data_IF_551970224808
#
_entry.id   IF_551970224808
#
_cell.length_a   1.000
_cell.length_b   1.000
_cell.length_c   1.000
_cell.angle_alpha   90.00
_cell.angle_beta   90.00
_cell.angle_gamma   90.00
#
_symmetry.space_group_name_H-M   'P 1'
#
loop_
_entity.id
_entity.type
_entity.pdbx_description
1 polymer ?
#
# COMPACT_ATOMS: atom_id res chain seq x y z
N UNK A 1 35.17 18.29 8.10
CA UNK A 1 33.70 18.47 7.78
C UNK A 1 32.15 18.58 8.25
N UNK A 2 31.51 19.16 8.09
CA UNK A 2 30.36 19.85 9.31
C UNK A 2 30.21 18.52 9.04
N UNK A 3 29.04 18.27 10.04
CA UNK A 3 27.82 17.24 10.36
C UNK A 3 26.90 17.08 8.99
N UNK A 4 26.41 16.16 8.64
CA UNK A 4 25.10 16.46 7.59
C UNK A 4 24.29 16.48 8.78
N UNK A 5 23.14 17.67 8.33
CA UNK A 5 22.36 17.90 8.25
C UNK A 5 21.15 16.57 8.79
N UNK A 6 20.56 16.52 9.89
CA UNK A 6 19.17 15.71 9.93
C UNK A 6 17.76 15.54 10.39
N UNK A 7 17.55 14.98 9.16
CA UNK A 7 15.94 15.59 8.61
C UNK A 7 15.24 14.62 9.45
N UNK A 8 14.17 14.85 10.24
CA UNK A 8 12.75 14.20 10.59
C UNK A 8 11.91 14.65 9.56
N UNK A 9 10.60 13.79 9.77
CA UNK A 9 9.46 14.19 9.22
C UNK A 9 8.37 13.32 10.63
N UNK A 10 7.49 15.10 10.30
CA UNK A 10 6.08 14.63 10.77
C UNK A 10 4.89 14.24 10.14
N UNK A 11 4.03 13.04 10.18
CA UNK A 11 2.94 12.55 9.67
C UNK A 11 1.53 13.17 10.63
N UNK A 12 0.95 13.87 9.84
CA UNK A 12 -0.28 14.43 10.18
C UNK A 12 -1.48 13.70 10.34
N UNK A 13 -2.08 13.05 11.39
CA UNK A 13 -2.97 12.00 10.82
C UNK A 13 -4.01 11.98 11.90
N UNK A 14 -4.60 13.04 12.72
CA UNK A 14 -5.22 12.85 14.15
C UNK A 14 -6.65 13.84 13.37
N UNK A 15 -6.70 14.24 12.52
CA UNK A 15 -7.87 14.47 12.18
C UNK A 15 -9.02 13.45 11.52
N UNK A 16 -10.43 13.43 12.09
CA UNK A 16 -11.57 13.18 11.70
C UNK A 16 -11.60 12.76 10.28
N UNK A 17 -11.82 13.69 9.66
CA UNK A 17 -11.91 13.82 8.12
C UNK A 17 -13.11 14.10 7.66
N UNK A 18 -14.01 14.26 8.64
CA UNK A 18 -15.69 14.16 8.54
C UNK A 18 -16.43 14.63 7.02
N UNK A 19 -15.88 15.29 6.14
CA UNK A 19 -15.98 15.87 4.87
C UNK A 19 -15.39 14.52 3.57
N UNK A 20 -14.79 13.45 3.94
CA UNK A 20 -14.33 12.64 3.30
C UNK A 20 -15.80 11.05 3.12
N UNK A 21 -17.04 11.50 3.55
CA UNK A 21 -18.26 10.82 4.13
C UNK A 21 -18.08 9.93 4.29
N UNK A 22 -18.82 8.67 4.30
CA UNK A 22 -18.89 7.80 5.10
C UNK A 22 -17.54 6.79 5.07
N UNK A 23 -17.53 5.84 5.71
CA UNK A 23 -16.41 4.86 5.46
C UNK A 23 -14.94 5.27 6.90
N UNK A 24 -15.35 6.02 7.96
CA UNK A 24 -13.93 5.80 9.06
C UNK A 24 -13.19 6.89 8.76
N UNK A 25 -12.25 6.90 9.57
CA UNK A 25 -11.08 7.91 9.43
C UNK A 25 -10.59 7.66 8.30
N UNK A 26 -10.48 8.83 7.26
CA UNK A 26 -10.30 8.60 5.72
C UNK A 26 -8.82 8.27 5.61
N UNK A 27 -7.94 8.32 6.40
CA UNK A 27 -6.74 8.22 6.81
C UNK A 27 -5.77 6.81 6.43
N UNK A 28 -7.17 5.85 6.94
CA UNK A 28 -7.34 4.70 6.78
C UNK A 28 -7.96 3.61 6.02
N UNK A 29 -8.87 4.85 5.56
CA UNK A 29 -9.34 3.88 4.02
C UNK A 29 -8.83 3.67 2.93
N UNK A 30 -8.49 2.55 2.63
CA UNK A 30 -7.80 1.64 1.43
C UNK A 30 -8.07 2.37 0.25
N UNK A 31 -6.60 2.45 -0.70
CA UNK A 31 -6.67 3.49 -2.19
C UNK A 31 -5.77 2.56 -2.85
N UNK A 32 -6.04 1.60 -4.04
CA UNK A 32 -5.12 0.84 -4.57
C UNK A 32 -4.29 -0.27 -3.82
N UNK A 33 -5.56 -0.47 -2.73
CA UNK A 33 -5.19 -2.17 -1.90
C UNK A 33 -3.82 -1.74 -0.70
N UNK A 34 -3.89 -0.48 -0.47
CA UNK A 34 -3.14 -0.11 0.32
C UNK A 34 -4.05 1.29 1.33
N UNK A 35 -3.49 1.18 3.00
CA UNK A 35 -4.45 2.33 3.02
C UNK A 35 -3.51 3.85 2.81
N UNK A 36 -4.51 5.40 3.18
CA UNK A 36 -4.20 6.20 2.80
C UNK A 36 -2.89 6.67 3.45
N UNK A 37 -2.65 6.22 4.67
CA UNK A 37 -1.75 6.56 5.83
C UNK A 37 -0.65 5.77 5.24
N UNK A 38 -0.46 4.81 5.17
CA UNK A 38 0.56 3.94 4.20
C UNK A 38 1.40 4.80 3.38
N UNK A 39 0.62 4.56 2.18
CA UNK A 39 0.97 5.51 1.19
C UNK A 39 1.55 6.84 1.37
N UNK A 40 1.10 7.57 2.11
CA UNK A 40 1.41 8.99 2.64
C UNK A 40 2.93 8.59 3.50
N UNK A 41 3.09 7.54 4.30
CA UNK A 41 4.37 7.60 5.10
C UNK A 41 5.61 6.90 4.29
N UNK A 42 5.56 5.86 3.41
CA UNK A 42 6.15 4.60 3.21
C UNK A 42 7.40 5.75 2.45
N UNK A 43 7.01 7.19 1.69
CA UNK A 43 8.49 7.72 0.61
C UNK A 43 9.48 8.08 1.84
N UNK A 44 8.85 8.95 3.29
CA UNK A 44 9.38 8.73 4.14
C UNK A 44 10.37 7.94 4.98
N UNK A 45 9.48 7.24 5.11
CA UNK A 45 9.92 5.79 6.10
C UNK A 45 11.44 5.07 4.97
N UNK A 46 11.77 5.32 4.03
CA UNK A 46 12.24 4.56 2.69
C UNK A 46 13.28 5.87 2.57
N UNK A 47 12.85 6.90 2.86
CA UNK A 47 14.07 8.38 2.01
C UNK A 47 15.34 8.25 2.92
N UNK A 48 16.49 8.01 2.33
CA UNK A 48 17.78 7.99 2.74
C UNK A 48 18.57 9.04 3.98
N UNK A 49 17.54 10.40 3.18
CA UNK A 49 18.32 11.68 4.10
C UNK A 49 16.86 11.40 5.13
N UNK A 50 15.95 11.06 5.48
CA UNK A 50 15.11 11.15 6.56
C UNK A 50 15.51 10.14 8.06
N UNK A 51 15.83 10.86 8.75
CA UNK A 51 16.43 9.59 9.87
C UNK A 51 15.07 8.73 10.49
N UNK A 52 13.94 9.56 10.91
CA UNK A 52 12.75 9.90 11.72
C UNK A 52 11.70 10.18 10.96
N UNK A 53 10.71 9.16 11.33
CA UNK A 53 9.28 9.98 11.14
C UNK A 53 8.47 9.75 12.52
N UNK A 54 8.11 10.37 12.77
CA UNK A 54 6.90 10.49 13.63
C UNK A 54 5.39 11.05 13.74
N UNK A 55 5.10 9.85 13.26
CA UNK A 55 3.42 9.67 13.23
C UNK A 55 2.71 10.60 14.41
N UNK A 56 1.35 11.19 14.34
CA UNK A 56 0.88 11.76 15.39
C UNK A 56 -0.86 11.61 15.11
N UNK A 57 -1.07 11.04 15.81
CA UNK A 57 -2.64 10.07 15.78
C UNK A 57 -3.14 10.81 16.23
N UNK A 58 -5.06 9.89 15.81
CA UNK A 58 -5.94 10.36 17.18
C UNK A 58 -6.20 9.27 17.99
N UNK A 59 -5.89 9.61 19.45
CA UNK A 59 -5.95 8.66 20.63
C UNK A 59 -6.59 7.10 20.28
N UNK A 60 -7.58 7.59 19.69
CA UNK A 60 -8.71 6.34 19.74
C UNK A 60 -8.33 5.44 18.55
N UNK A 61 -7.35 6.13 17.57
CA UNK A 61 -7.36 5.45 16.71
C UNK A 61 -5.89 4.20 16.45
N UNK A 62 -5.31 4.10 17.86
CA UNK A 62 -3.70 3.33 17.80
C UNK A 62 -3.97 2.01 17.40
N UNK A 63 -5.01 1.02 17.32
CA UNK A 63 -4.88 -0.17 16.27
C UNK A 63 -5.21 0.05 15.32
N UNK A 64 -5.88 1.26 14.84
CA UNK A 64 -6.33 1.39 13.52
C UNK A 64 -4.53 1.66 12.82
N UNK A 65 -3.98 2.75 13.64
CA UNK A 65 -2.76 3.13 13.14
C UNK A 65 -1.50 1.31 13.00
N UNK A 66 -1.39 0.91 13.62
CA UNK A 66 -0.57 -0.38 13.85
C UNK A 66 -0.53 -1.25 13.05
N UNK A 67 -2.10 -1.35 12.80
CA UNK A 67 -2.43 -2.10 11.29
C UNK A 67 -1.67 -1.98 9.92
N UNK A 68 -2.51 -0.84 9.95
CA UNK A 68 -1.85 0.80 8.67
C UNK A 68 -0.65 0.77 8.21
N UNK A 69 0.06 0.73 9.14
CA UNK A 69 1.69 1.00 8.85
C UNK A 69 2.80 0.15 9.01
N UNK A 70 2.26 -1.66 9.13
CA UNK A 70 3.23 -2.73 9.44
C UNK A 70 3.61 -3.20 8.27
N UNK A 71 5.40 -2.76 8.91
CA UNK A 71 6.39 -2.79 7.98
C UNK A 71 7.45 -1.66 7.73
N UNK A 72 6.88 -0.16 8.01
CA UNK A 72 6.79 0.92 7.87
C UNK A 72 8.05 1.62 9.03
N UNK A 73 9.35 1.96 8.76
CA UNK A 73 9.97 2.63 9.70
C UNK A 73 9.61 3.60 10.46
N UNK A 74 9.36 4.14 11.79
CA UNK A 74 8.76 5.21 12.45
C UNK A 74 8.81 5.21 14.13
N UNK A 75 9.08 6.20 14.54
CA UNK A 75 8.70 6.37 15.81
C UNK A 75 7.60 5.86 16.17
N UNK A 76 7.30 5.64 17.91
CA UNK A 76 5.94 5.36 18.68
C UNK A 76 5.07 6.58 18.08
N UNK A 77 3.97 6.39 17.64
CA UNK A 77 2.81 7.63 17.39
C UNK A 77 2.76 8.52 18.41
N UNK A 78 2.43 9.55 18.64
CA UNK A 78 2.13 10.91 19.29
C UNK A 78 0.73 10.97 19.01
N UNK A 79 0.03 11.32 20.29
CA UNK A 79 -1.33 11.61 20.00
C UNK A 79 -1.72 13.01 19.91
N UNK A 80 -2.32 13.14 18.65
CA UNK A 80 -2.69 14.38 18.49
C UNK A 80 -3.77 15.61 19.44
N UNK A 81 -3.92 16.91 18.70
CA UNK A 81 -4.73 17.37 19.90
C UNK A 81 -5.83 17.72 18.69
N UNK A 82 -6.53 18.34 19.22
CA UNK A 82 -8.12 19.39 18.78
C UNK A 82 -8.01 19.92 17.43
N UNK A 83 -7.10 20.55 16.99
CA UNK A 83 -6.92 21.14 15.72
C UNK A 83 -5.52 20.71 15.08
N UNK A 84 -5.36 21.04 13.50
CA UNK A 84 -4.15 20.45 12.72
C UNK A 84 -2.86 21.19 13.64
N UNK A 85 -2.91 22.42 13.97
CA UNK A 85 -2.14 23.25 14.24
C UNK A 85 -1.41 22.23 16.13
N UNK A 86 -2.64 21.88 17.15
CA UNK A 86 -2.31 21.35 17.92
C UNK A 86 -1.26 19.74 17.99
N UNK A 87 -2.23 19.46 16.83
CA UNK A 87 -1.69 17.86 16.75
C UNK A 87 0.25 17.96 15.76
N UNK A 88 0.57 19.29 14.92
CA UNK A 88 1.97 19.45 15.21
C UNK A 88 2.87 19.91 16.09
N UNK A 89 2.14 20.58 16.61
CA UNK A 89 3.07 20.60 17.90
C UNK A 89 3.27 19.53 18.89
N UNK A 90 2.12 18.46 18.94
CA UNK A 90 2.50 17.25 19.36
C UNK A 90 3.92 16.75 18.96
N UNK A 91 3.80 16.56 17.72
CA UNK A 91 4.59 15.56 16.60
C UNK A 91 5.56 16.52 16.83
N UNK A 92 5.76 17.96 16.71
CA UNK A 92 6.87 18.38 17.06
C UNK A 92 7.83 18.19 18.31
N UNK A 93 6.61 18.76 19.59
CA UNK A 93 7.36 18.37 20.96
C UNK A 93 7.79 16.82 21.21
N UNK A 94 7.56 15.82 20.60
CA UNK A 94 7.95 14.44 20.58
C UNK A 94 9.48 14.03 20.02
N UNK A 95 9.65 15.15 19.26
CA UNK A 95 11.31 15.38 18.51
C UNK A 95 11.84 15.78 18.98
N UNK A 96 11.62 17.06 19.74
CA UNK A 96 12.38 17.68 20.68
C UNK A 96 14.03 17.05 21.08
N UNK A 97 13.44 16.31 21.53
CA UNK A 97 14.81 14.95 22.28
C UNK A 97 16.21 14.87 21.30
N UNK A 98 15.04 14.66 20.03
CA UNK A 98 16.13 14.26 19.03
C UNK A 98 17.07 14.92 18.27
N UNK A 99 16.58 16.23 18.64
CA UNK A 99 16.99 17.69 18.05
C UNK A 99 17.43 17.20 16.44
N UNK A 100 16.66 17.00 15.37
CA UNK A 100 16.44 17.03 14.24
C UNK A 100 16.97 18.84 13.37
N UNK A 101 17.54 18.90 12.66
CA UNK A 101 18.09 20.56 12.34
C UNK A 101 16.83 20.25 11.17
N UNK A 102 16.30 19.94 10.28
CA UNK A 102 15.34 20.11 9.54
C UNK A 102 14.16 19.43 10.15
N UNK A 103 12.86 19.71 9.74
CA UNK A 103 11.30 18.70 9.83
C UNK A 103 10.78 19.40 8.72
N UNK A 104 10.17 18.03 8.20
CA UNK A 104 9.29 18.15 6.87
C UNK A 104 7.66 17.39 7.80
N UNK A 105 6.44 18.41 7.62
CA UNK A 105 5.28 18.15 7.67
C UNK A 105 4.66 18.10 6.69
N UNK A 106 3.94 17.17 7.07
CA UNK A 106 3.06 16.28 6.13
C UNK A 106 1.67 16.02 6.03
N UNK A 107 0.57 15.95 5.63
CA UNK A 107 -0.31 15.92 5.75
C UNK A 107 -0.56 14.14 5.05
N UNK A 108 -1.38 13.31 6.37
CA UNK A 108 -1.93 11.82 5.93
C UNK A 108 -2.87 11.66 4.82
N UNK A 109 -3.59 13.05 4.89
CA UNK A 109 -4.29 12.68 3.32
C UNK A 109 -3.82 13.10 2.10
N UNK A 110 -2.68 13.05 2.01
CA UNK A 110 -2.01 13.20 0.68
C UNK A 110 -1.10 12.24 0.27
N UNK A 111 -1.57 11.18 -0.19
CA UNK A 111 -0.72 9.69 -0.48
C UNK A 111 0.26 9.15 -1.40
N UNK A 112 0.31 10.46 -2.55
CA UNK A 112 1.13 10.64 -3.52
C UNK A 112 1.88 11.52 -3.66
N UNK A 113 3.20 11.58 -2.01
CA UNK A 113 4.43 12.05 -2.40
C UNK A 113 5.41 11.36 -2.74
N UNK A 114 6.28 11.67 -3.42
CA UNK A 114 7.34 10.97 -4.07
C UNK A 114 8.65 11.09 -3.15
N UNK A 115 9.55 10.43 -3.46
CA UNK A 115 11.23 10.65 -3.09
C UNK A 115 11.69 11.98 -3.63
N UNK A 116 11.32 11.79 -5.26
CA UNK A 116 11.78 13.25 -5.67
C UNK A 116 11.30 14.54 -5.15
N UNK A 117 9.61 14.59 -4.29
CA UNK A 117 9.12 15.88 -3.78
C UNK A 117 10.28 15.61 -2.42
N UNK A 118 10.55 14.85 -1.39
CA UNK A 118 10.79 14.82 -0.45
C UNK A 118 12.60 15.67 -0.60
N UNK A 119 13.32 14.85 -1.18
CA UNK A 119 14.22 15.84 -1.75
C UNK A 119 14.48 16.82 -1.92
N UNK A 120 13.16 17.40 -2.75
CA UNK A 120 13.09 19.08 -3.07
C UNK A 120 12.82 20.12 -1.71
N UNK A 121 12.01 19.24 -1.05
CA UNK A 121 11.46 20.04 0.12
C UNK A 121 12.97 20.09 0.95
N UNK A 122 13.74 19.08 1.32
CA UNK A 122 14.95 19.28 1.92
C UNK A 122 15.99 20.42 1.51
N UNK A 123 16.48 19.86 0.39
CA UNK A 123 17.12 21.17 -0.72
C UNK A 123 16.42 22.86 -0.58
N UNK A 124 14.68 22.80 -0.08
CA UNK A 124 14.63 24.42 -0.62
C UNK A 124 14.74 24.85 1.19
N UNK A 125 14.75 24.15 1.82
CA UNK A 125 15.22 24.62 3.26
C UNK A 125 16.23 25.55 3.52
N UNK A 126 17.28 25.47 2.70
CA UNK A 126 18.83 26.21 2.33
C UNK A 126 18.24 27.74 2.24
N UNK A 127 17.25 28.20 1.94
CA UNK A 127 16.98 29.42 1.53
C UNK A 127 17.02 30.38 2.21
N UNK A 128 15.49 29.93 3.32
CA UNK A 128 15.04 30.95 4.07
C UNK A 128 14.99 30.48 5.57
N UNK A 129 15.21 28.53 5.69
CA UNK A 129 15.19 28.04 6.49
C UNK A 129 13.65 27.82 6.35
N UNK A 130 12.49 28.07 5.62
CA UNK A 130 11.49 27.82 5.68
C UNK A 130 10.73 27.89 4.13
N UNK A 131 10.27 26.86 3.70
CA UNK A 131 9.68 26.60 2.46
C UNK A 131 8.60 25.80 2.29
N UNK A 132 7.69 26.05 1.10
CA UNK A 132 6.46 24.99 1.09
C UNK A 132 6.44 24.67 -0.52
N UNK A 133 5.85 23.40 -0.52
CA UNK A 133 5.79 23.13 -2.45
C UNK A 133 4.72 23.82 -3.02
N UNK A 134 4.88 24.43 -4.05
CA UNK A 134 3.17 25.02 -4.51
C UNK A 134 3.36 24.39 -6.26
N UNK A 135 2.00 24.20 -6.40
CA UNK A 135 1.61 24.41 -8.27
C UNK A 135 0.98 25.14 -8.47
N UNK A 136 1.03 25.57 -9.85
CA UNK A 136 0.33 26.76 -10.55
C UNK A 136 -0.96 26.50 -10.43
N UNK A 137 -1.63 27.77 -10.54
CA UNK A 137 -3.11 27.67 -10.43
C UNK A 137 -3.60 28.10 -12.39
N UNK A 138 -4.15 26.49 -12.10
CA UNK A 138 -4.49 26.50 -14.06
C UNK A 138 -6.03 27.34 -14.32
N UNK A 139 -7.13 27.48 -13.44
CA UNK A 139 -8.16 27.83 -13.75
C UNK A 139 -8.77 29.30 -13.05
N UNK A 140 -9.24 29.92 -14.15
CA UNK A 140 -9.55 31.34 -13.66
C UNK A 140 -10.09 31.23 -12.30
N UNK A 141 -9.39 31.93 -10.64
CA UNK A 141 -10.16 32.01 -9.49
C UNK A 141 -10.81 33.27 -9.33
N UNK A 142 -12.02 33.19 -8.98
CA UNK A 142 -12.82 34.28 -8.43
C UNK A 142 -12.70 34.03 -7.01
N UNK A 143 -12.49 35.98 -6.40
CA UNK A 143 -13.01 36.08 -5.24
C UNK A 143 -14.06 36.22 -5.02
N UNK A 144 -15.04 35.60 -4.00
CA UNK A 144 -16.74 35.90 -3.73
C UNK A 144 -16.76 36.77 -2.82
N UNK A 145 -17.95 37.71 -2.18
CA UNK A 145 -18.13 38.18 -1.55
C UNK A 145 -19.20 37.26 -0.63
N UNK A 146 -19.82 37.24 0.61
CA UNK A 146 -20.63 36.54 1.23
C UNK A 146 -21.78 36.28 1.06
N UNK A 147 -22.65 37.31 -0.30
CA UNK A 147 -24.00 37.30 -1.26
C UNK A 147 -23.63 35.90 -2.61
N UNK A 148 -22.07 35.07 -1.98
CA UNK A 148 -21.76 34.61 -3.81
C UNK A 148 -21.10 35.18 -4.61
N UNK A 149 -21.53 36.56 -4.53
CA UNK A 149 -21.13 37.24 -5.67
C UNK A 149 -19.82 37.61 -6.01
N UNK A 150 -19.54 37.55 -7.66
CA UNK A 150 -17.81 38.04 -7.57
C UNK A 150 -17.42 39.11 -7.12
N UNK A 151 -16.41 39.81 -6.73
CA UNK A 151 -15.90 40.80 -6.21
C UNK A 151 -14.59 41.10 -6.86
N UNK A 152 -13.84 39.61 -7.10
CA UNK A 152 -12.25 40.15 -7.52
C UNK A 152 -12.07 38.89 -8.41
N UNK A 153 -11.26 39.38 -9.51
CA UNK A 153 -10.53 38.10 -10.17
C UNK A 153 -9.17 38.12 -10.03
N UNK A 154 -8.52 37.56 -8.95
CA UNK A 154 -7.36 37.69 -9.26
C UNK A 154 -6.06 37.13 -9.94
N UNK A 155 -5.23 37.26 -10.53
CA UNK A 155 -4.25 37.29 -11.44
C UNK A 155 -3.57 36.00 -11.31
N UNK A 156 -3.98 35.08 -11.89
CA UNK A 156 -3.89 33.66 -11.40
C UNK A 156 -2.35 33.54 -11.95
N UNK A 157 -1.41 33.88 -12.66
CA UNK A 157 -0.09 34.24 -12.62
C UNK A 157 0.85 34.04 -11.52
N UNK A 158 -0.11 35.38 -10.23
CA UNK A 158 0.93 35.14 -9.11
C UNK A 158 -0.07 34.57 -7.92
N UNK A 159 -0.86 33.61 -7.96
CA UNK A 159 -1.65 32.41 -7.74
C UNK A 159 -1.23 30.75 -6.85
N UNK A 160 -1.08 30.74 -5.82
CA UNK A 160 -0.27 28.74 -6.31
C UNK A 160 -1.30 28.36 -5.40
N UNK A 161 -1.12 26.89 -5.30
CA UNK A 161 -2.08 26.02 -4.49
C UNK A 161 -0.94 25.87 -3.88
N UNK A 162 -0.63 25.98 -2.36
CA UNK A 162 0.24 25.11 -1.33
C UNK A 162 -0.31 23.85 -0.87
N UNK A 163 0.96 22.87 -1.21
CA UNK A 163 1.08 21.29 -0.80
C UNK A 163 2.11 21.13 0.43
N UNK A 164 2.11 19.85 0.61
CA UNK A 164 2.59 19.53 1.56
C UNK A 164 3.48 18.20 1.13
N UNK A 165 4.82 17.93 1.53
CA UNK A 165 5.78 18.48 2.53
C UNK A 165 5.74 19.64 2.96
N UNK A 166 5.59 20.59 3.96
CA UNK A 166 6.17 21.60 4.24
C UNK A 166 7.60 21.29 4.72
N UNK A 167 8.67 22.43 4.86
CA UNK A 167 9.86 22.01 5.02
C UNK A 167 10.13 23.45 6.47
N UNK A 168 11.16 23.21 7.36
CA UNK A 168 11.71 23.92 8.24
C UNK A 168 12.54 23.62 8.94
N UNK A 169 13.64 25.00 9.63
CA UNK A 169 14.25 24.36 10.53
C UNK A 169 13.84 24.25 11.96
N UNK A 170 14.01 23.07 12.57
CA UNK A 170 13.87 22.53 13.35
C UNK A 170 12.88 23.41 14.69
N UNK A 171 13.73 24.09 14.75
CA UNK A 171 13.82 24.79 16.40
C UNK A 171 13.25 26.01 15.94
N UNK A 172 13.33 26.61 15.00
CA UNK A 172 12.46 27.90 14.66
C UNK A 172 10.79 27.62 14.09
N UNK A 173 10.49 26.41 13.66
CA UNK A 173 9.15 26.15 13.73
C UNK A 173 8.53 25.50 15.10
N UNK A 174 9.65 24.91 15.45
CA UNK A 174 8.85 24.76 17.27
C UNK A 174 8.53 25.27 18.38
N UNK A 175 9.73 26.74 18.35
CA UNK A 175 8.79 28.01 19.25
C UNK A 175 8.16 28.92 18.21
N UNK A 176 7.77 28.78 16.89
CA UNK A 176 7.07 29.56 16.51
C UNK A 176 6.06 28.68 16.83
N UNK A 177 5.38 27.56 16.99
CA UNK A 177 4.79 26.44 17.80
C UNK A 177 4.00 26.87 19.00
N UNK A 178 5.11 27.04 19.87
CA UNK A 178 4.72 27.23 20.79
C UNK A 178 4.33 28.92 21.16
N UNK A 179 4.92 29.42 20.71
CA UNK A 179 4.54 30.90 20.81
C UNK A 179 2.92 31.23 20.50
N UNK A 180 2.55 30.16 19.61
CA UNK A 180 1.22 30.88 19.21
C UNK A 180 0.09 29.83 20.45
N UNK A 181 0.76 28.99 20.79
CA UNK A 181 -0.18 28.42 21.80
C UNK A 181 0.03 29.25 22.97
N UNK A 182 1.10 29.52 23.52
CA UNK A 182 0.92 30.24 24.63
C UNK A 182 0.07 32.01 24.33
N UNK A 183 0.23 31.90 23.02
CA UNK A 183 -0.72 33.16 22.48
C UNK A 183 -2.10 32.91 22.53
N UNK A 184 -2.89 31.71 22.87
CA UNK A 184 -3.69 31.11 22.65
C UNK A 184 -4.29 31.33 20.75
N UNK A 185 -3.45 31.07 20.04
CA UNK A 185 -3.84 31.35 18.25
C UNK A 185 -3.69 29.97 18.03
N UNK A 186 -5.11 29.56 17.58
CA UNK A 186 -5.47 28.21 16.84
C UNK A 186 -6.08 28.50 15.32
N UNK A 187 -5.76 29.61 14.64
CA UNK A 187 -6.66 29.79 13.41
C UNK A 187 -5.26 29.76 12.63
N UNK A 188 -4.55 29.31 12.48
CA UNK A 188 -3.77 29.00 11.10
C UNK A 188 -4.06 27.97 10.46
N UNK A 189 -4.05 27.88 8.75
CA UNK A 189 -4.55 26.91 8.32
C UNK A 189 -3.80 25.68 7.67
N UNK A 190 -2.22 25.99 8.04
CA UNK A 190 -1.01 25.13 7.65
C UNK A 190 0.16 25.98 8.40
N UNK A 191 1.45 25.39 7.98
CA UNK A 191 2.84 25.67 9.04
C UNK A 191 3.26 26.46 8.64
N UNK A 192 3.23 26.87 7.35
CA UNK A 192 3.89 28.10 6.64
C UNK A 192 3.04 29.59 7.34
N UNK A 193 1.80 29.34 7.05
CA UNK A 193 1.00 30.92 8.14
C UNK A 193 1.61 31.06 9.19
N UNK A 194 1.56 29.44 10.31
CA UNK A 194 2.48 30.33 11.63
C UNK A 194 3.65 30.34 11.46
N UNK A 195 4.77 30.19 10.59
CA UNK A 195 5.90 30.60 9.95
C UNK A 195 5.48 32.01 9.86
N UNK A 196 5.49 32.85 8.83
CA UNK A 196 5.05 34.29 8.42
C UNK A 196 4.30 34.58 9.65
N UNK A 197 3.28 34.44 10.37
CA UNK A 197 3.11 35.34 11.79
C UNK A 197 4.38 35.23 12.67
N UNK A 198 4.92 34.15 12.89
CA UNK A 198 6.23 34.90 13.95
C UNK A 198 8.01 35.44 12.89
N UNK A 199 7.01 36.14 11.80
CA UNK A 199 8.21 36.68 11.15
C UNK A 199 9.16 36.17 10.17
N UNK A 200 8.92 34.90 9.89
CA UNK A 200 9.59 33.96 9.02
C UNK A 200 9.35 34.33 7.76
N UNK A 201 10.57 34.41 7.00
CA UNK A 201 10.20 34.34 5.25
C UNK A 201 10.15 32.91 4.35
N UNK A 202 9.10 32.13 4.25
CA UNK A 202 8.94 31.30 3.35
C UNK A 202 8.94 31.13 1.96
N UNK A 203 10.02 30.37 1.85
CA UNK A 203 10.42 30.54 0.47
C UNK A 203 9.15 29.55 -0.47
N UNK A 204 9.20 29.27 -1.93
CA UNK A 204 8.41 28.47 -2.47
C UNK A 204 9.74 27.20 -3.58
N UNK A 205 9.31 25.98 -3.65
CA UNK A 205 9.67 25.40 -4.59
C UNK A 205 8.44 24.78 -5.20
N UNK A 206 8.94 23.90 -6.40
CA UNK A 206 7.97 23.44 -7.53
C UNK A 206 7.41 22.08 -6.48
N UNK A 207 6.21 21.70 -6.16
CA UNK A 207 4.87 20.96 -5.76
C UNK A 207 5.26 19.77 -6.82
N UNK A 208 3.96 18.88 -6.72
CA UNK A 208 3.47 18.18 -7.45
C UNK A 208 2.20 17.96 -7.78
N UNK A 209 1.59 18.03 -9.01
CA UNK A 209 0.45 17.79 -9.44
C UNK A 209 -0.59 16.79 -8.74
N UNK A 210 0.29 15.29 -8.79
CA UNK A 210 0.08 14.01 -8.31
C UNK A 210 -0.43 14.31 -7.14
N UNK A 211 0.35 14.91 -6.14
CA UNK A 211 0.22 14.71 -4.73
C UNK A 211 -0.94 16.14 -4.01
N UNK A 212 -1.84 14.94 -4.65
CA UNK A 212 -3.64 15.53 -4.51
C UNK A 212 -3.88 15.31 -2.53
N UNK A 213 -4.64 16.06 -2.06
CA UNK A 213 -4.87 15.91 -1.06
C UNK A 213 -6.17 15.50 -0.42
N UNK A 214 -6.83 14.33 -0.47
CA UNK A 214 -7.71 13.56 -0.57
C UNK A 214 -9.03 13.98 0.85
N UNK A 215 -10.24 14.70 0.36
CA UNK A 215 -10.58 15.52 1.33
C UNK A 215 -11.97 15.08 0.93
N UNK A 216 -13.04 15.04 -0.39
CA UNK A 216 -14.12 14.82 -0.75
C UNK A 216 -14.10 12.92 -1.03
N UNK A 217 -15.61 12.38 -0.93
CA UNK A 217 -15.49 10.77 -1.34
C UNK A 217 -15.27 10.48 -3.51
N UNK A 218 -15.52 11.86 -3.86
CA UNK A 218 -14.77 11.70 -5.42
C UNK A 218 -13.40 11.45 -5.82
N UNK A 219 -12.65 12.40 -4.71
CA UNK A 219 -11.39 11.95 -4.62
C UNK A 219 -11.00 10.60 -4.78
N UNK A 220 -11.60 9.68 -3.81
CA UNK A 220 -11.39 8.91 -3.56
C UNK A 220 -11.66 7.77 -4.49
N UNK A 221 -12.72 7.91 -5.33
CA UNK A 221 -13.19 7.46 -7.12
C UNK A 221 -12.06 7.50 -8.06
N UNK A 222 -11.84 9.05 -7.81
CA UNK A 222 -10.77 9.42 -9.15
C UNK A 222 -9.49 8.90 -9.03
N UNK A 223 -9.04 8.44 -8.02
CA UNK A 223 -7.88 8.62 -7.51
C UNK A 223 -7.82 6.75 -7.34
N UNK A 224 -8.63 5.77 -7.31
CA UNK A 224 -8.96 4.51 -7.03
C UNK A 224 -8.61 4.48 -8.67
N UNK A 225 -9.74 4.96 -9.44
CA UNK A 225 -9.62 4.60 -10.94
C UNK A 225 -8.70 4.97 -11.56
N UNK A 226 -7.80 5.69 -11.37
CA UNK A 226 -6.56 6.35 -11.38
C UNK A 226 -5.09 5.60 -11.35
N UNK A 227 -5.30 4.70 -10.21
CA UNK A 227 -4.72 3.61 -9.59
C UNK A 227 -4.78 2.18 -10.64
N UNK A 228 -5.69 2.13 -10.71
CA UNK A 228 -6.54 0.81 -11.34
C UNK A 228 -5.57 1.12 -12.87
N UNK A 229 -6.35 2.00 -13.61
CA UNK A 229 -5.26 2.23 -14.91
C UNK A 229 -3.59 2.50 -14.99
N UNK A 230 -2.99 2.28 -13.78
CA UNK A 230 -1.63 2.08 -13.67
C UNK A 230 -1.75 0.65 -13.68
N UNK A 231 -2.38 -0.52 -13.60
CA UNK A 231 -2.53 -1.64 -13.63
C UNK A 231 -3.28 -2.40 -14.93
N UNK A 232 -2.98 -1.37 -16.42
CA UNK A 232 -3.46 -2.33 -17.29
C UNK A 232 -3.03 -3.19 -18.10
N UNK A 233 -2.18 -4.02 -17.85
CA UNK A 233 -1.46 -5.16 -18.70
C UNK A 233 -2.09 -5.95 -17.96
N UNK A 234 -2.63 -6.97 -18.16
CA UNK A 234 -3.85 -8.25 -18.25
C UNK A 234 -3.55 -9.17 -18.66
N UNK A 235 -3.06 -10.11 -17.77
CA UNK A 235 -2.42 -11.30 -18.07
C UNK A 235 -3.33 -12.31 -17.52
N UNK A 236 -2.99 -13.78 -18.03
CA UNK A 236 -3.62 -14.72 -18.12
C UNK A 236 -2.74 -16.26 -18.16
N UNK A 237 -2.62 -17.03 -17.09
CA UNK A 237 -2.11 -18.01 -16.93
C UNK A 237 -2.89 -19.32 -17.08
N UNK A 238 -2.57 -20.55 -16.90
CA UNK A 238 -3.26 -21.74 -16.82
C UNK A 238 -2.12 -22.30 -15.89
N UNK A 239 -2.59 -23.45 -15.33
CA UNK A 239 -1.40 -24.18 -14.77
C UNK A 239 -2.45 -26.04 -14.93
N UNK A 240 -1.22 -26.85 -14.82
CA UNK A 240 -2.15 -28.43 -15.01
C UNK A 240 -1.01 -28.81 -13.76
N UNK A 241 -1.63 -30.03 -12.91
CA UNK A 241 -0.52 -30.83 -12.45
C UNK A 241 -1.42 -32.31 -11.64
N UNK A 242 -0.60 -33.29 -11.59
CA UNK A 242 -1.00 -34.45 -11.20
C UNK A 242 -0.15 -34.89 -10.54
N UNK A 243 -0.71 -36.07 -9.52
CA UNK A 243 0.20 -36.40 -8.48
C UNK A 243 -0.86 -37.96 -8.59
N UNK A 244 -0.06 -38.76 -8.46
CA UNK A 244 -0.37 -40.36 -8.33
C UNK A 244 -0.15 -40.20 -6.45
N UNK A 245 -1.10 -41.63 -6.37
CA UNK A 245 -1.57 -41.91 -5.02
C UNK A 245 -0.78 -43.05 -4.58
N UNK A 246 0.16 -42.98 -3.49
CA UNK A 246 0.52 -44.05 -2.95
C UNK A 246 -0.16 -44.13 -1.43
N UNK A 247 0.79 -44.93 -0.43
CA UNK A 247 1.13 -44.70 0.69
C UNK A 247 0.58 -43.90 1.39
N UNK A 248 -0.25 -43.71 2.13
CA UNK A 248 -0.40 -42.40 3.49
C UNK A 248 -1.99 -42.60 4.19
N UNK A 249 -1.86 -41.47 4.96
CA UNK A 249 -3.35 -41.36 5.50
C UNK A 249 -4.03 -40.06 5.47
N UNK A 250 -3.69 -39.64 4.61
CA UNK A 250 -4.21 -37.89 4.12
C UNK A 250 -3.53 -37.77 2.95
N UNK A 251 -4.12 -37.07 2.11
CA UNK A 251 -3.80 -35.68 0.95
C UNK A 251 -3.35 -34.25 1.29
N UNK A 252 -2.82 -33.47 0.90
CA UNK A 252 -2.87 -32.23 0.61
C UNK A 252 -3.76 -31.61 -0.41
N UNK A 253 -4.51 -30.82 0.10
CA UNK A 253 -5.15 -30.02 -1.25
C UNK A 253 -5.76 -28.64 -0.96
N UNK A 254 -4.70 -27.56 -2.14
CA UNK A 254 -5.05 -26.57 -1.49
C UNK A 254 -4.86 -25.91 -0.31
N UNK A 255 -3.76 -26.31 0.45
CA UNK A 255 -3.35 -25.92 1.67
C UNK A 255 -4.00 -26.78 2.76
N UNK A 256 -4.85 -27.66 2.50
CA UNK A 256 -5.70 -28.24 3.40
C UNK A 256 -5.31 -29.70 3.69
N UNK A 257 -4.73 -30.62 4.95
CA UNK A 257 -4.69 -31.42 4.90
C UNK A 257 -5.93 -32.53 5.32
N UNK A 258 -6.37 -33.28 4.03
CA UNK A 258 -7.98 -33.98 3.78
C UNK A 258 -7.37 -35.48 3.91
N UNK A 259 -8.13 -36.13 4.95
CA UNK A 259 -8.30 -37.37 5.33
C UNK A 259 -8.34 -38.57 4.50
N UNK A 260 -7.36 -39.33 4.07
CA UNK A 260 -7.56 -40.18 2.95
C UNK A 260 -6.88 -41.80 3.27
N UNK A 261 -7.35 -42.13 2.76
CA UNK A 261 -6.48 -43.83 2.54
C UNK A 261 -5.32 -44.21 2.02
N UNK A 262 -4.98 -43.01 1.53
CA UNK A 262 -3.93 -42.55 0.59
C UNK A 262 -3.02 -41.40 0.63
N UNK A 263 -2.00 -41.27 0.17
CA UNK A 263 -0.76 -40.33 0.00
C UNK A 263 -0.67 -39.55 -0.75
N UNK A 264 0.07 -38.80 -1.45
CA UNK A 264 0.53 -38.39 -2.87
C UNK A 264 1.87 -38.85 -2.89
N UNK A 265 2.30 -39.83 -4.00
CA UNK A 265 3.92 -39.61 -4.77
C UNK A 265 4.07 -38.60 -4.83
N UNK A 266 5.05 -37.63 -3.64
CA UNK A 266 5.49 -36.35 -4.37
C UNK A 266 6.80 -35.83 -3.56
N UNK A 267 7.59 -34.93 -4.10
CA UNK A 267 9.00 -34.65 -3.67
C UNK A 267 8.25 -33.77 -2.56
N UNK A 268 7.45 -33.01 -2.18
CA UNK A 268 7.12 -31.67 -1.51
C UNK A 268 5.86 -32.36 -0.79
N UNK A 269 4.84 -31.96 0.24
CA UNK A 269 3.82 -32.42 0.81
C UNK A 269 2.80 -32.78 -0.48
N UNK A 270 3.10 -32.65 -1.16
CA UNK A 270 2.54 -33.25 -2.79
C UNK A 270 1.08 -32.22 -3.22
N UNK A 271 0.90 -31.04 -3.00
CA UNK A 271 -0.10 -30.40 -3.00
C UNK A 271 -0.60 -30.06 -4.30
N UNK A 272 -1.47 -30.61 -5.33
CA UNK A 272 -1.82 -30.36 -6.63
C UNK A 272 -2.88 -29.20 -7.19
N UNK A 273 -3.14 -29.07 -5.90
CA UNK A 273 -4.13 -27.81 -6.12
C UNK A 273 -3.25 -26.37 -5.77
N UNK A 274 -2.38 -26.41 -5.07
CA UNK A 274 -1.37 -25.45 -4.92
C UNK A 274 -0.38 -25.25 -6.07
N UNK A 275 -0.22 -26.47 -6.35
CA UNK A 275 0.60 -26.44 -7.57
C UNK A 275 0.42 -26.11 -8.69
N UNK A 276 -0.89 -26.29 -8.82
CA UNK A 276 -1.38 -26.01 -10.36
C UNK A 276 -1.50 -23.93 -10.56
N UNK A 277 -1.83 -23.58 -9.23
CA UNK A 277 -2.34 -22.11 -9.44
C UNK A 277 -0.95 -21.86 -9.58
N UNK A 278 0.23 -22.25 -8.78
CA UNK A 278 1.84 -21.43 -8.98
C UNK A 278 2.10 -21.84 -10.19
N UNK A 279 1.92 -22.68 -11.50
CA UNK A 279 1.95 -23.31 -12.50
C UNK A 279 1.08 -21.41 -13.47
N UNK A 280 -0.15 -21.07 -12.83
CA UNK A 280 -1.01 -20.25 -13.60
C UNK A 280 -0.11 -19.14 -13.28
N UNK A 281 0.54 -18.95 -12.21
CA UNK A 281 0.86 -17.48 -11.91
C UNK A 281 1.41 -16.93 -12.70
N UNK A 282 2.96 -18.00 -12.32
CA UNK A 282 4.00 -18.07 -13.37
C UNK A 282 4.15 -17.88 -14.75
N UNK A 283 3.27 -18.89 -15.27
CA UNK A 283 2.61 -18.16 -16.68
C UNK A 283 2.05 -17.16 -17.03
N UNK A 284 1.45 -17.20 -16.21
CA UNK A 284 0.66 -15.75 -16.88
C UNK A 284 1.89 -14.34 -16.44
N UNK A 285 3.03 -14.18 -15.50
CA UNK A 285 4.32 -13.65 -15.70
C UNK A 285 5.28 -14.07 -16.76
N UNK A 286 4.80 -14.87 -17.58
CA UNK A 286 5.21 -15.41 -18.35
C UNK A 286 7.26 -16.10 -18.03
N UNK A 287 7.08 -16.31 -16.64
CA UNK A 287 8.33 -16.93 -15.83
C UNK A 287 8.60 -18.00 -15.43
N UNK A 288 8.59 -18.91 -16.40
CA UNK A 288 8.66 -20.36 -16.65
C UNK A 288 7.48 -21.13 -15.74
N UNK A 289 7.66 -22.00 -14.91
CA UNK A 289 6.99 -22.78 -14.26
C UNK A 289 7.73 -23.48 -12.51
N UNK A 290 6.74 -24.12 -12.10
CA UNK A 290 6.69 -24.51 -10.92
C UNK A 290 8.63 -24.88 -11.05
N UNK A 291 8.94 -26.38 -11.75
CA UNK A 291 9.98 -26.85 -11.53
C UNK A 291 11.03 -26.27 -11.91
N UNK A 292 11.35 -25.07 -12.68
CA UNK A 292 12.18 -23.81 -12.96
C UNK A 292 12.39 -23.55 -11.84
N UNK A 293 11.85 -23.16 -10.82
CA UNK A 293 12.02 -21.90 -9.62
C UNK A 293 12.17 -23.13 -8.31
N UNK A 294 11.90 -24.62 -8.56
CA UNK A 294 11.71 -25.26 -7.34
C UNK A 294 12.23 -26.77 -8.18
N UNK A 295 13.48 -26.45 -8.37
CA UNK A 295 13.48 -28.39 -9.56
C UNK A 295 13.93 -29.16 -8.01
N UNK A 296 12.94 -30.39 -8.70
CA UNK A 296 12.82 -31.59 -7.61
C UNK A 296 14.34 -32.41 -6.99
N UNK A 297 15.38 -32.13 -7.72
CA UNK A 297 16.59 -32.79 -7.68
C UNK A 297 17.12 -32.12 -6.29
N UNK A 298 16.77 -30.74 -6.17
CA UNK A 298 16.81 -29.96 -4.99
C UNK A 298 16.91 -30.65 -3.12
N UNK A 299 17.25 -30.90 -2.41
CA UNK A 299 16.96 -31.74 -1.11
C UNK A 299 16.07 -30.92 -0.38
N UNK A 300 16.15 -29.75 -0.51
CA UNK A 300 15.80 -28.34 0.36
C UNK A 300 14.21 -28.48 0.27
N UNK A 301 13.64 -28.71 -1.23
CA UNK A 301 12.62 -28.85 -1.44
C UNK A 301 11.79 -30.10 -0.83
N UNK A 302 12.37 -31.09 -0.60
CA UNK A 302 12.35 -32.69 -0.02
C UNK A 302 10.92 -32.04 1.24
N UNK A 303 10.02 -32.42 1.21
CA UNK A 303 8.85 -32.38 2.13
C UNK A 303 8.57 -30.76 2.51
N UNK A 304 8.55 -29.95 1.76
CA UNK A 304 8.98 -28.56 1.71
C UNK A 304 6.69 -28.38 2.08
N UNK A 305 6.21 -27.76 2.46
CA UNK A 305 5.07 -27.06 2.46
C UNK A 305 4.96 -25.99 1.30
N UNK A 306 3.98 -26.63 0.50
CA UNK A 306 3.33 -25.88 -0.51
C UNK A 306 3.15 -24.54 -0.61
N UNK A 307 2.34 -24.01 0.22
CA UNK A 307 2.23 -22.84 0.95
C UNK A 307 3.26 -21.76 0.47
N UNK A 308 4.64 -21.96 0.39
CA UNK A 308 5.76 -21.22 0.43
C UNK A 308 6.18 -21.10 -0.72
N UNK A 309 5.72 -22.01 -2.36
CA UNK A 309 5.05 -21.90 -3.61
C UNK A 309 4.54 -21.35 -3.93
N UNK A 310 3.26 -20.80 -3.22
CA UNK A 310 2.34 -20.32 -3.66
C UNK A 310 2.61 -19.15 -3.53
N UNK A 311 2.76 -18.52 -1.69
CA UNK A 311 3.71 -17.32 -1.63
C UNK A 311 4.68 -16.72 -2.87
N UNK A 312 5.56 -17.63 -2.50
CA UNK A 312 6.48 -16.91 -4.02
C UNK A 312 6.21 -16.22 -5.01
N UNK A 313 5.33 -17.07 -5.82
CA UNK A 313 4.54 -17.09 -6.97
C UNK A 313 3.78 -15.48 -6.92
N UNK A 314 2.75 -15.19 -5.87
CA UNK A 314 2.70 -13.96 -5.60
C UNK A 314 3.13 -12.63 -5.25
N UNK A 315 4.53 -13.30 -4.88
CA UNK A 315 5.98 -11.83 -4.45
C UNK A 315 5.81 -11.79 -5.36
N UNK A 316 6.41 -12.39 -6.55
CA UNK A 316 6.78 -12.10 -8.05
C UNK A 316 5.75 -11.26 -8.53
N UNK A 317 4.85 -11.40 -8.58
CA UNK A 317 3.17 -10.58 -9.35
C UNK A 317 4.24 -9.50 -8.07
N UNK A 318 3.76 -9.37 -7.42
CA UNK A 318 4.02 -8.11 -6.21
C UNK A 318 5.59 -6.80 -6.98
N UNK A 319 6.25 -8.41 -6.84
CA UNK A 319 7.80 -7.40 -7.52
C UNK A 319 7.74 -7.10 -8.60
N UNK A 320 6.60 -6.68 -9.09
CA UNK A 320 6.74 -6.44 -10.59
C UNK A 320 5.82 -5.10 -10.42
N UNK A 321 5.14 -4.64 -9.34
CA UNK A 321 4.45 -3.75 -9.31
C UNK A 321 2.65 -4.39 -9.27
N UNK A 322 2.90 -5.63 -9.44
CA UNK A 322 1.28 -6.14 -10.24
C UNK A 322 0.55 -6.41 -8.93
N UNK A 323 -0.98 -6.39 -9.07
CA UNK A 323 -1.68 -7.74 -8.46
C UNK A 323 -2.27 -8.81 -8.97
N UNK A 324 -2.65 -9.87 -7.99
CA UNK A 324 -3.50 -10.65 -8.90
C UNK A 324 -4.91 -10.35 -9.00
N UNK A 325 -5.78 -10.43 -9.78
CA UNK A 325 -6.91 -10.06 -9.94
C UNK A 325 -8.29 -11.72 -9.73
N UNK A 326 -7.71 -12.45 -9.74
CA UNK A 326 -8.60 -13.59 -9.23
C UNK A 326 -7.62 -14.84 -9.47
N UNK A 327 -8.05 -15.92 -8.66
CA UNK A 327 -7.09 -17.47 -8.62
C UNK A 327 -8.56 -18.56 -8.75
N UNK A 328 -8.15 -19.27 -9.80
CA UNK A 328 -8.78 -20.60 -9.43
C UNK A 328 -8.94 -21.97 -9.67
N UNK A 329 -8.94 -22.73 -9.18
CA UNK A 329 -8.36 -24.23 -9.16
C UNK A 329 -9.63 -25.22 -9.23
N UNK A 330 -9.28 -25.93 -10.14
CA UNK A 330 -10.01 -27.30 -10.39
C UNK A 330 -9.86 -28.31 -9.98
N UNK A 331 -10.69 -29.30 -8.72
CA UNK A 331 -9.70 -30.40 -8.77
C UNK A 331 -10.59 -31.84 -9.72
N UNK A 332 -10.18 -32.75 -10.04
CA UNK A 332 -10.63 -33.95 -11.23
C UNK A 332 -10.09 -34.62 -10.25
N UNK A 333 -11.13 -35.66 -9.80
CA UNK A 333 -10.89 -36.96 -8.82
C UNK A 333 -12.50 -37.58 -7.90
N UNK A 334 -12.11 -38.74 -8.22
CA UNK A 334 -13.36 -39.70 -7.57
C UNK A 334 -13.52 -39.22 -6.35
N UNK A 335 -12.19 -39.11 -5.11
CA UNK A 335 -12.29 -38.92 -3.87
C UNK A 335 -11.19 -38.36 -3.55
N UNK A 336 -10.82 -37.50 -2.70
CA UNK A 336 -11.52 -37.39 -1.92
C UNK A 336 -13.02 -36.30 -2.10
N UNK A 337 -14.35 -36.12 -1.81
CA UNK A 337 -15.28 -35.13 -1.45
C UNK A 337 -14.86 -33.87 -1.14
N UNK A 338 -14.58 -33.11 -2.28
CA UNK A 338 -14.38 -31.76 -2.72
C UNK A 338 -15.32 -30.87 -2.07
N UNK A 339 -16.66 -30.87 -2.03
CA UNK A 339 -17.17 -30.05 -1.80
C UNK A 339 -17.56 -29.50 -0.24
N UNK A 340 -17.77 -30.67 0.10
CA UNK A 340 -17.63 -29.93 1.95
C UNK A 340 -16.25 -29.35 2.60
N UNK A 341 -15.29 -29.47 1.58
CA UNK A 341 -14.22 -28.68 2.25
C UNK A 341 -13.80 -27.67 1.52
N UNK A 342 -14.23 -27.29 0.32
CA UNK A 342 -14.32 -26.31 -0.86
C UNK A 342 -14.40 -24.85 0.28
N UNK A 343 -14.70 -24.35 1.28
CA UNK A 343 -14.78 -23.09 1.74
C UNK A 343 -13.64 -23.06 2.50
N UNK A 344 -12.79 -24.24 3.16
CA UNK A 344 -11.74 -24.38 3.56
C UNK A 344 -10.54 -23.86 2.63
N UNK A 345 -11.02 -24.86 2.38
CA UNK A 345 -10.05 -24.52 0.74
C UNK A 345 -9.17 -23.28 0.07
N UNK A 346 -10.80 -22.33 0.05
CA UNK A 346 -10.96 -21.40 -0.70
C UNK A 346 -9.79 -20.13 0.56
N UNK A 347 -10.73 -20.53 2.22
CA UNK A 347 -9.89 -19.78 2.71
C UNK A 347 -8.38 -19.82 3.03
N UNK A 348 -7.67 -20.74 2.83
CA UNK A 348 -6.49 -21.58 3.04
C UNK A 348 -5.90 -20.76 1.73
N UNK A 349 -6.04 -20.59 0.69
CA UNK A 349 -5.02 -20.05 -1.07
C UNK A 349 -5.55 -18.80 -0.62
N UNK A 350 -6.99 -18.03 0.45
CA UNK A 350 -6.71 -16.52 0.43
C UNK A 350 -5.99 -15.72 1.64
N UNK A 351 -5.55 -17.00 2.25
CA UNK A 351 -5.07 -16.37 3.80
C UNK A 351 -3.10 -16.80 3.42
N UNK A 352 -2.83 -17.31 2.40
CA UNK A 352 -1.36 -17.88 1.81
C UNK A 352 -1.32 -16.64 0.64
N UNK A 353 -1.77 -16.13 0.13
CA UNK A 353 -1.91 -15.36 -1.53
C UNK A 353 -2.01 -14.04 -0.82
N UNK A 354 -2.98 -13.33 0.21
CA UNK A 354 -3.43 -12.17 0.37
C UNK A 354 -4.39 -11.54 -0.30
N UNK A 355 -5.15 -13.03 -1.46
CA UNK A 355 -6.15 -12.22 -2.05
C UNK A 355 -7.48 -12.68 -1.56
N UNK A 356 -8.48 -11.43 -1.46
CA UNK A 356 -9.89 -11.65 -1.05
C UNK A 356 -10.57 -12.97 -1.65
N UNK A 357 -11.19 -13.50 -0.75
CA UNK A 357 -11.84 -14.77 -1.01
C UNK A 357 -12.90 -14.80 -1.92
N UNK A 358 -13.63 -13.57 -2.03
CA UNK A 358 -14.45 -13.44 -2.92
C UNK A 358 -13.75 -13.50 -4.66
N UNK A 359 -12.34 -13.57 -4.68
CA UNK A 359 -11.53 -13.79 -5.89
C UNK A 359 -11.46 -14.98 -6.25
N UNK A 360 -11.43 -16.13 -5.25
CA UNK A 360 -10.77 -17.08 -5.20
C UNK A 360 -12.24 -18.38 -5.21
N UNK A 361 -11.55 -18.79 -6.82
CA UNK A 361 -12.94 -20.05 -6.85
C UNK A 361 -12.07 -21.66 -6.65
N UNK A 362 -12.80 -22.44 -5.88
CA UNK A 362 -12.57 -23.94 -5.83
C UNK A 362 -13.31 -24.54 -6.29
N UNK A 363 -12.98 -25.03 -7.60
CA UNK A 363 -14.00 -26.81 -7.64
C UNK A 363 -13.85 -27.66 -8.07
N UNK A 364 -14.46 -28.52 -8.09
CA UNK A 364 -14.37 -29.61 -8.36
C UNK A 364 -15.03 -30.65 -9.54
N UNK A 365 -15.00 -31.63 -9.93
CA UNK A 365 -15.26 -32.95 -10.71
C UNK A 365 -15.13 -34.22 -10.65
N UNK A 366 -15.96 -35.29 -10.99
CA UNK A 366 -15.37 -36.44 -11.07
C UNK A 366 -15.19 -36.85 -12.64
N UNK A 367 -13.88 -38.22 -13.48
CA UNK A 367 -14.31 -38.20 -14.68
C UNK A 367 -15.34 -39.37 -14.59
N UNK A 368 -16.22 -39.92 -14.13
CA UNK A 368 -17.17 -40.70 -13.97
C UNK A 368 -16.72 -42.27 -13.81
N UNK A 369 -15.61 -42.46 -13.06
CA UNK A 369 -14.88 -43.58 -13.42
C UNK A 369 -14.12 -44.04 -14.26
N UNK A 370 -13.72 -43.18 -15.34
CA UNK A 370 -12.87 -43.09 -17.00
C UNK A 370 -11.43 -42.53 -16.37
N UNK A 371 -10.73 -42.87 -17.04
CA UNK A 371 -9.14 -42.93 -16.79
C UNK A 371 -8.45 -42.95 -15.65
N UNK A 372 -7.19 -41.72 -15.27
CA UNK A 372 -6.32 -42.68 -14.15
C UNK A 372 -6.96 -41.92 -13.02
N UNK A 373 -7.70 -40.64 -13.19
CA UNK A 373 -8.23 -40.09 -12.28
C UNK A 373 -9.79 -41.09 -11.46
N UNK A 374 -10.19 -41.44 -12.82
CA UNK A 374 -11.41 -42.59 -12.51
C UNK A 374 -11.39 -43.89 -11.76
N UNK A 375 -10.12 -43.96 -12.03
CA UNK A 375 -9.63 -45.27 -11.06
C UNK A 375 -9.15 -45.14 -10.03
N UNK A 376 -9.35 -44.02 -9.72
CA UNK A 376 -8.54 -43.43 -8.29
C UNK A 376 -6.90 -43.93 -8.27
N UNK A 377 -6.46 -43.71 -9.26
CA UNK A 377 -4.28 -43.90 -9.48
C UNK A 377 -4.08 -42.48 -9.17
N UNK A 378 -4.77 -41.27 -9.17
CA UNK A 378 -4.23 -40.06 -8.83
C UNK A 378 -5.22 -38.93 -8.89
N UNK A 379 -4.69 -37.76 -8.68
CA UNK A 379 -5.46 -36.12 -8.88
C UNK A 379 -4.95 -35.63 -9.81
N UNK A 380 -5.77 -35.15 -10.54
CA UNK A 380 -5.33 -33.85 -11.63
C UNK A 380 -5.97 -32.77 -10.99
N UNK A 381 -5.03 -31.47 -11.01
CA UNK A 381 -5.52 -30.27 -11.30
C UNK A 381 -5.37 -29.23 -12.44
N UNK A 382 -6.12 -28.26 -12.66
CA UNK A 382 -6.40 -27.92 -13.80
C UNK A 382 -6.67 -25.77 -12.91
N UNK A 383 -5.93 -25.19 -13.14
CA UNK A 383 -6.00 -23.42 -12.61
C UNK A 383 -5.83 -22.71 -13.73
N UNK A 384 -6.44 -21.25 -13.00
CA UNK A 384 -6.42 -20.20 -13.72
C UNK A 384 -5.89 -19.58 -13.16
N UNK A 385 -5.32 -18.13 -13.19
CA UNK A 385 -4.64 -16.99 -12.63
C UNK A 385 -4.96 -15.59 -13.80
N UNK A 386 -5.66 -15.12 -13.62
CA UNK A 386 -5.37 -13.56 -13.76
C UNK A 386 -4.52 -12.52 -12.71
N UNK A 387 -3.80 -12.08 -13.73
CA UNK A 387 -3.16 -11.01 -12.81
C UNK A 387 -2.58 -9.61 -13.27
N UNK A 388 -2.73 -8.42 -12.98
CA UNK A 388 -2.84 -6.98 -13.87
C UNK A 388 -1.33 -6.12 -12.98
N UNK A 389 -0.66 -5.75 -14.05
CA UNK A 389 0.89 -5.43 -14.00
C UNK A 389 0.90 -4.01 -14.60
N UNK A 390 1.73 -3.02 -13.93
CA UNK A 390 2.17 -1.93 -14.67
C UNK A 390 2.71 -2.24 -16.51
N UNK A 391 1.75 -0.67 -17.42
CA UNK A 391 3.17 -1.07 -18.91
C UNK A 391 4.28 -1.07 -18.33
N UNK A 392 5.35 -1.78 -18.19
CA UNK A 392 6.50 -1.79 -18.32
C UNK A 392 7.50 -1.83 -19.93
N UNK A 393 7.01 -2.44 -20.23
CA UNK A 393 7.48 -2.71 -21.51
C UNK A 393 7.32 -1.18 -22.52
N UNK A 394 8.63 -0.79 -22.77
CA UNK A 394 9.03 0.69 -23.58
C UNK A 394 8.45 0.36 -25.07
N UNK A 395 7.77 -0.84 -25.19
CA UNK A 395 6.99 -0.78 -26.62
C UNK A 395 5.91 -0.33 -26.73
N UNK A 396 5.04 0.47 -25.76
CA UNK A 396 3.76 1.47 -25.67
C UNK A 396 3.72 2.47 -25.18
N UNK A 397 5.18 3.61 -25.42
CA UNK A 397 5.18 4.75 -25.60
C UNK A 397 5.11 4.92 -26.75
N UNK A 398 3.98 5.54 -27.94
CA UNK A 398 4.00 6.50 -28.77
C UNK A 398 3.14 7.81 -28.57
#
# INVERSE_FOLDING_TARGET
>A
MPRPERTAAILVAAGRGLRAGAGGPKQYRVIGGQTVIFRAMEPFSRHPDVFAVQPVVNPDDAALFNEAVVGLRHRPPTNGGATRQASVRAGLEALASEKPDIVLIHDAARPFATEALISRAIDAVGRTGAAIPVVPVTDTIKLTGASGDVEATPDRALLRIAQTPQVFRFDVILDAHRRAAREGRSDFTDDAAIAEWAGLTVATFEGDPANMKLTTPEDFVREEARLASLLGDIRTGTGYDVHAFGEGDHVMICGVRVPHTKGFLAHSDGDVGLHALVDAILGALADGDIGSHFPPVDPQWKGASSDRFLKYAVDRVTARGGRIANLEVTLICERPKIGPLRDTMRAKIAEISGVSITRIAVKATTSERLGFTGREEGIAATASATIRLPWNDKGWSE
#
